data_IF_467177644875
#
_entry.id   IF_467177644875
#
_cell.length_a   1.000
_cell.length_b   1.000
_cell.length_c   1.000
_cell.angle_alpha   90.00
_cell.angle_beta   90.00
_cell.angle_gamma   90.00
#
_symmetry.space_group_name_H-M   'P 1'
#
loop_
_entity.id
_entity.type
_entity.pdbx_description
1 polymer ?
#
# COMPACT_ATOMS: atom_id res chain seq x y z
N UNK A 1 37.32 12.67 7.47
CA UNK A 1 35.54 13.36 7.43
C UNK A 1 34.57 12.87 7.73
N UNK A 2 34.04 13.20 8.70
CA UNK A 2 32.92 12.41 9.60
C UNK A 2 31.57 12.97 9.26
N UNK A 3 30.46 12.60 9.07
CA UNK A 3 29.81 12.49 8.85
C UNK A 3 28.35 12.48 10.00
N UNK A 4 28.53 13.03 10.78
CA UNK A 4 27.35 13.22 11.86
C UNK A 4 26.54 12.60 12.13
N UNK A 5 25.87 11.73 12.22
CA UNK A 5 24.42 11.02 12.35
C UNK A 5 23.39 12.21 13.28
N UNK A 6 22.43 12.47 12.20
CA UNK A 6 22.14 13.02 13.45
C UNK A 6 20.21 12.06 13.69
N UNK A 7 20.55 11.31 15.07
CA UNK A 7 19.66 11.01 15.40
C UNK A 7 19.05 11.64 16.61
N UNK A 8 17.85 12.79 16.27
CA UNK A 8 16.85 13.35 17.30
C UNK A 8 15.16 13.29 16.35
N UNK A 9 14.74 11.85 16.65
CA UNK A 9 13.46 12.16 16.69
C UNK A 9 13.16 12.01 18.19
N UNK A 10 12.51 12.54 18.95
CA UNK A 10 11.96 12.42 20.20
C UNK A 10 10.77 11.65 19.76
N UNK A 11 10.41 10.59 21.02
CA UNK A 11 8.95 10.52 20.80
C UNK A 11 7.99 11.37 20.97
N UNK A 12 7.52 11.83 20.49
CA UNK A 12 6.15 12.73 20.26
C UNK A 12 5.25 11.87 20.91
N UNK A 13 5.16 11.82 22.28
CA UNK A 13 3.78 11.71 23.20
C UNK A 13 2.53 12.46 22.80
N UNK A 14 2.20 12.20 21.83
CA UNK A 14 0.56 12.87 21.32
C UNK A 14 -0.10 12.53 22.51
N UNK A 15 -0.43 12.36 23.82
CA UNK A 15 -1.59 12.18 24.26
C UNK A 15 -2.82 13.42 23.22
N UNK A 16 -3.24 12.30 22.45
CA UNK A 16 -4.54 12.63 21.91
C UNK A 16 -5.81 11.92 23.02
N UNK A 17 -6.04 12.31 23.56
CA UNK A 17 -7.21 12.10 24.29
C UNK A 17 -8.69 12.20 23.34
N UNK A 18 -8.57 10.89 22.39
CA UNK A 18 -9.89 10.40 21.85
C UNK A 18 -10.61 9.43 22.89
N UNK A 19 -10.96 9.83 24.04
CA UNK A 19 -12.47 8.83 24.31
C UNK A 19 -13.60 8.28 23.61
N UNK A 20 -13.07 7.12 22.73
CA UNK A 20 -13.79 7.01 21.99
C UNK A 20 -14.42 4.98 22.63
N UNK A 21 -14.76 5.73 23.36
CA UNK A 21 -16.12 4.20 24.13
C UNK A 21 -15.66 3.43 22.99
N UNK A 22 -14.96 2.51 23.24
CA UNK A 22 -15.30 0.91 22.77
C UNK A 22 -15.79 0.49 23.21
N UNK A 23 -17.28 0.78 22.43
CA UNK A 23 -18.75 -0.58 22.99
C UNK A 23 -17.57 -1.79 22.78
N UNK A 24 -17.17 -2.25 23.65
CA UNK A 24 -16.59 -3.74 24.05
C UNK A 24 -18.28 -4.22 23.86
N UNK A 25 -18.66 -4.75 22.56
CA UNK A 25 -19.39 -5.68 22.15
C UNK A 25 -19.06 -7.27 23.44
N UNK A 26 -20.06 -6.93 24.07
CA UNK A 26 -20.02 -7.87 25.53
C UNK A 26 -20.52 -9.21 24.48
N UNK A 27 -19.25 -9.81 24.33
CA UNK A 27 -19.15 -11.48 23.84
C UNK A 27 -19.77 -11.77 25.15
N UNK A 28 -20.68 -11.89 25.53
CA UNK A 28 -21.45 -12.59 27.06
C UNK A 28 -19.70 -13.23 27.54
N UNK A 29 -19.78 -12.50 28.79
CA UNK A 29 -19.12 -13.28 29.77
C UNK A 29 -19.92 -14.80 29.82
N UNK A 30 -19.12 -15.66 29.34
CA UNK A 30 -20.13 -16.96 29.58
C UNK A 30 -19.99 -17.14 30.66
N UNK A 31 -20.63 -16.98 31.85
CA UNK A 31 -20.66 -17.34 33.31
C UNK A 31 -20.17 -18.44 33.78
N UNK A 32 -18.92 -18.23 34.15
CA UNK A 32 -18.17 -19.73 34.70
C UNK A 32 -18.92 -20.37 34.78
N UNK A 33 -19.04 -21.50 34.09
CA UNK A 33 -20.20 -22.78 34.66
C UNK A 33 -19.54 -23.05 36.07
N UNK A 34 -20.40 -22.75 37.30
CA UNK A 34 -20.16 -23.28 38.51
C UNK A 34 -20.46 -24.68 38.66
N UNK A 35 -19.20 -25.10 37.94
CA UNK A 35 -19.03 -26.82 37.92
C UNK A 35 -19.07 -26.77 39.57
N UNK A 36 -20.27 -26.77 40.70
CA UNK A 36 -20.19 -27.13 41.76
C UNK A 36 -19.74 -28.35 41.97
N UNK A 37 -18.44 -28.07 42.64
CA UNK A 37 -17.72 -29.87 42.71
C UNK A 37 -18.11 -30.20 43.70
N UNK A 38 -18.11 -31.51 43.40
CA UNK A 38 -18.74 -32.34 44.11
C UNK A 38 -18.53 -32.42 45.57
N UNK A 39 -19.03 -32.23 46.90
CA UNK A 39 -18.63 -31.86 48.03
C UNK A 39 -17.97 -32.47 48.57
N UNK A 40 -17.02 -33.74 47.76
CA UNK A 40 -15.75 -34.01 48.70
C UNK A 40 -14.00 -32.93 48.82
N UNK A 41 -14.03 -32.61 48.48
CA UNK A 41 -12.77 -31.76 48.55
C UNK A 41 -12.45 -30.98 49.67
N UNK A 42 -12.70 -30.82 50.62
CA UNK A 42 -12.15 -30.63 51.51
C UNK A 42 -10.99 -31.86 52.52
N UNK A 43 -11.44 -32.84 52.25
CA UNK A 43 -10.31 -34.12 53.02
C UNK A 43 -8.78 -33.96 52.24
N UNK A 44 -8.83 -33.84 51.02
CA UNK A 44 -7.85 -33.83 49.70
C UNK A 44 -6.32 -32.43 50.15
N UNK A 45 -7.30 -31.58 50.76
CA UNK A 45 -5.93 -30.23 50.58
C UNK A 45 -4.98 -30.52 52.08
N UNK A 46 -5.63 -31.17 53.05
CA UNK A 46 -4.35 -31.13 53.86
C UNK A 46 -3.35 -32.67 53.60
N UNK A 47 -3.19 -32.98 52.43
CA UNK A 47 -2.40 -34.63 52.75
C UNK A 47 -1.48 -34.30 51.60
N UNK A 48 -1.42 -33.38 50.87
CA UNK A 48 -0.84 -32.46 49.84
C UNK A 48 0.32 -31.59 49.98
N UNK A 49 0.45 -30.87 51.32
CA UNK A 49 1.50 -30.64 51.70
C UNK A 49 2.71 -31.01 51.65
N UNK A 50 3.48 -30.38 50.85
CA UNK A 50 5.39 -31.28 50.83
C UNK A 50 5.80 -31.02 52.13
N UNK A 51 6.18 -32.27 52.45
CA UNK A 51 6.40 -32.02 54.32
C UNK A 51 8.42 -32.31 53.91
N UNK A 52 8.64 -32.83 52.93
CA UNK A 52 10.14 -32.88 52.45
C UNK A 52 10.49 -32.03 51.99
N UNK A 53 12.19 -31.32 52.21
CA UNK A 53 12.57 -30.44 51.21
C UNK A 53 12.66 -30.60 50.22
N UNK A 54 13.06 -32.04 49.47
CA UNK A 54 12.75 -31.89 47.93
C UNK A 54 11.84 -31.52 47.59
N UNK A 55 10.70 -32.46 47.96
CA UNK A 55 9.35 -31.82 47.40
C UNK A 55 8.97 -30.27 47.40
N UNK A 56 9.48 -29.90 48.26
CA UNK A 56 9.00 -28.42 48.60
C UNK A 56 10.07 -27.72 47.26
N UNK A 57 11.27 -28.25 46.93
CA UNK A 57 11.89 -27.71 46.00
C UNK A 57 11.07 -27.69 44.90
N UNK A 58 10.71 -29.13 44.59
CA UNK A 58 9.61 -29.56 42.78
C UNK A 58 8.80 -29.10 43.32
N UNK A 59 7.85 -28.46 43.95
CA UNK A 59 6.80 -27.94 44.52
C UNK A 59 6.86 -26.48 44.28
N UNK A 60 8.15 -25.59 44.54
CA UNK A 60 8.71 -24.25 44.29
C UNK A 60 9.02 -24.22 42.54
N UNK A 61 9.47 -25.43 42.19
CA UNK A 61 10.21 -25.18 40.74
C UNK A 61 9.17 -25.59 39.50
N UNK A 62 8.05 -26.03 40.05
CA UNK A 62 6.68 -26.34 39.27
C UNK A 62 6.17 -24.64 39.13
N UNK A 63 5.34 -24.33 40.44
CA UNK A 63 5.15 -23.39 40.21
C UNK A 63 5.75 -21.70 39.56
N UNK A 64 7.15 -21.77 39.41
CA UNK A 64 8.12 -20.93 38.82
C UNK A 64 7.81 -21.09 37.38
N UNK A 65 7.87 -22.98 37.17
CA UNK A 65 7.36 -23.20 35.41
C UNK A 65 6.02 -22.53 35.26
N UNK A 66 4.66 -22.63 35.79
CA UNK A 66 4.00 -22.47 35.29
C UNK A 66 3.51 -20.93 35.32
N UNK A 67 3.87 -19.92 36.39
CA UNK A 67 3.95 -18.87 36.45
C UNK A 67 4.56 -18.30 34.75
N UNK A 68 5.71 -18.73 34.99
CA UNK A 68 6.20 -17.98 33.62
C UNK A 68 5.96 -18.76 32.23
N UNK A 69 5.55 -19.94 32.31
CA UNK A 69 4.53 -20.05 31.11
C UNK A 69 2.87 -19.06 31.00
N UNK A 70 2.56 -18.85 32.20
CA UNK A 70 1.42 -18.13 31.87
C UNK A 70 1.98 -16.53 31.41
N UNK A 71 3.14 -15.90 32.08
CA UNK A 71 4.05 -14.97 31.19
C UNK A 71 3.98 -14.76 29.78
N UNK A 72 4.36 -16.13 29.20
CA UNK A 72 4.86 -16.38 27.85
C UNK A 72 2.87 -16.51 27.39
N UNK A 73 2.56 -17.06 27.34
CA UNK A 73 1.03 -17.21 26.71
C UNK A 73 0.63 -15.92 26.80
N UNK A 74 0.55 -15.30 28.22
CA UNK A 74 -0.21 -13.73 27.98
C UNK A 74 0.42 -12.77 26.86
N UNK A 75 1.68 -12.79 27.57
CA UNK A 75 2.61 -11.95 26.13
C UNK A 75 2.86 -12.10 24.70
N UNK A 76 2.14 -13.36 23.90
CA UNK A 76 1.74 -14.14 23.08
C UNK A 76 0.71 -13.56 22.65
N UNK A 77 -0.18 -13.87 23.13
CA UNK A 77 -1.80 -13.02 23.19
C UNK A 77 -1.69 -12.03 23.07
N UNK A 78 -0.94 -11.03 23.99
CA UNK A 78 -0.72 -9.59 23.31
C UNK A 78 -0.21 -9.50 21.75
N UNK A 79 0.75 -9.65 21.88
CA UNK A 79 1.82 -9.54 20.39
C UNK A 79 0.53 -10.17 19.51
N UNK A 80 -0.63 -11.13 19.53
CA UNK A 80 -1.35 -11.26 18.51
C UNK A 80 -2.25 -10.25 18.20
N UNK A 81 -2.99 -9.90 19.53
CA UNK A 81 -3.78 -8.95 19.21
C UNK A 81 -3.37 -7.38 18.79
N UNK A 82 -2.14 -6.81 18.90
CA UNK A 82 -1.13 -5.89 17.99
C UNK A 82 -0.98 -6.33 16.61
N UNK A 83 -0.66 -7.03 16.64
CA UNK A 83 -0.34 -7.32 14.91
C UNK A 83 -1.91 -7.69 14.23
N UNK A 84 -2.71 -7.87 15.01
CA UNK A 84 -4.30 -8.07 14.28
C UNK A 84 -4.48 -6.57 14.12
N UNK A 85 -4.28 -5.57 15.08
CA UNK A 85 -4.78 -4.24 14.79
C UNK A 85 -3.97 -3.09 13.90
N UNK A 86 -2.90 -3.39 13.37
CA UNK A 86 -1.78 -3.01 12.99
C UNK A 86 -2.27 -3.43 11.27
N UNK A 87 -2.58 -4.96 11.22
CA UNK A 87 -3.08 -5.06 9.89
C UNK A 87 -4.56 -4.62 9.48
N UNK A 88 -5.05 -4.63 10.62
CA UNK A 88 -6.59 -4.22 10.03
C UNK A 88 -6.29 -2.34 9.71
N UNK A 89 -5.36 -1.82 10.38
CA UNK A 89 -5.04 -0.28 9.71
C UNK A 89 -4.43 -0.36 8.84
N UNK A 90 -3.10 -1.27 8.35
CA UNK A 90 -3.21 -1.41 7.46
C UNK A 90 -4.12 -1.49 5.87
N UNK A 91 -4.89 -2.69 5.97
CA UNK A 91 -5.85 -2.97 5.34
C UNK A 91 -6.46 -1.92 4.96
N UNK A 92 -6.90 -0.94 5.91
CA UNK A 92 -7.82 0.42 5.77
C UNK A 92 -7.11 1.04 5.03
N UNK A 93 -5.75 1.54 5.08
CA UNK A 93 -4.92 2.26 4.65
C UNK A 93 -4.66 2.29 3.07
N UNK A 94 -4.60 0.75 2.72
CA UNK A 94 -4.75 0.45 0.94
C UNK A 94 -5.80 1.00 0.62
N UNK A 95 -7.15 0.31 1.06
CA UNK A 95 -8.27 0.19 1.04
C UNK A 95 -8.28 2.18 0.47
N UNK A 96 -8.20 2.80 1.00
CA UNK A 96 -8.38 4.51 0.84
C UNK A 96 -7.28 4.69 0.13
N UNK A 97 -6.30 4.16 -0.11
CA UNK A 97 -5.33 4.83 -1.42
C UNK A 97 -5.85 4.61 -2.63
N UNK A 98 -6.37 2.71 -2.65
CA UNK A 98 -7.09 1.98 -3.69
C UNK A 98 -8.05 3.12 -4.32
N UNK A 99 -8.98 3.70 -3.55
CA UNK A 99 -10.26 4.28 -3.79
C UNK A 99 -9.86 5.77 -4.09
N UNK A 100 -8.33 6.25 -3.97
CA UNK A 100 -8.12 7.48 -4.74
C UNK A 100 -7.50 7.15 -5.97
N UNK A 101 -6.73 6.28 -6.20
CA UNK A 101 -6.40 5.31 -7.35
C UNK A 101 -7.40 5.63 -8.40
N UNK A 102 -8.68 4.40 -7.75
CA UNK A 102 -9.15 4.70 -8.82
C UNK A 102 -9.79 5.81 -9.76
N UNK A 103 -10.20 6.98 -8.91
CA UNK A 103 -10.76 8.50 -9.59
C UNK A 103 -9.70 8.73 -9.96
N UNK A 104 -8.27 8.35 -9.71
CA UNK A 104 -7.30 9.38 -10.34
C UNK A 104 -6.92 8.68 -12.14
N UNK A 105 -7.45 7.22 -12.07
CA UNK A 105 -7.35 6.10 -12.87
C UNK A 105 -8.65 6.71 -14.36
N UNK A 106 -9.96 6.82 -13.45
CA UNK A 106 -11.30 7.75 -14.09
C UNK A 106 -10.89 9.22 -15.30
N UNK A 107 -9.90 9.65 -14.51
CA UNK A 107 -9.33 11.03 -14.99
C UNK A 107 -8.74 10.90 -16.22
N UNK A 108 -7.83 10.21 -15.72
CA UNK A 108 -6.35 9.73 -16.34
C UNK A 108 -7.25 9.39 -18.28
N UNK A 109 -8.24 8.30 -17.81
CA UNK A 109 -8.93 7.54 -19.08
C UNK A 109 -9.77 9.14 -19.69
N UNK A 110 -10.25 10.12 -19.39
CA UNK A 110 -11.26 10.86 -19.95
C UNK A 110 -10.27 11.91 -19.96
N UNK A 111 -8.93 12.37 -20.08
CA UNK A 111 -7.98 12.98 -20.60
C UNK A 111 -7.56 12.23 -21.43
N UNK A 112 -7.14 11.28 -21.53
CA UNK A 112 -6.79 10.22 -22.98
C UNK A 112 -7.84 10.05 -23.94
N UNK A 113 -9.23 10.14 -23.72
CA UNK A 113 -10.10 9.90 -24.70
C UNK A 113 -10.28 12.11 -25.06
N UNK A 114 -10.30 12.95 -24.35
CA UNK A 114 -10.72 14.21 -24.93
C UNK A 114 -8.93 14.42 -25.65
N UNK A 115 -7.92 13.91 -25.56
CA UNK A 115 -6.72 14.25 -26.36
C UNK A 115 -6.92 13.38 -27.54
N UNK A 116 -7.50 12.43 -27.49
CA UNK A 116 -7.42 11.32 -28.84
C UNK A 116 -8.52 12.36 -29.65
N UNK A 117 -9.50 12.93 -29.08
CA UNK A 117 -10.94 12.89 -29.65
C UNK A 117 -9.97 15.00 -30.63
N UNK A 118 -8.88 15.01 -29.65
CA UNK A 118 -8.67 16.40 -30.40
C UNK A 118 -7.56 16.23 -31.35
N UNK A 119 -6.54 15.42 -31.25
CA UNK A 119 -5.89 15.08 -32.51
C UNK A 119 -6.90 14.32 -34.16
N UNK A 120 -7.78 13.64 -33.49
CA UNK A 120 -8.99 13.40 -34.75
C UNK A 120 -9.03 14.45 -35.29
N UNK A 121 -9.86 15.31 -34.32
CA UNK A 121 -10.54 16.85 -34.95
C UNK A 121 -9.32 17.97 -35.87
N UNK A 122 -7.63 17.79 -35.17
CA UNK A 122 -7.00 18.69 -35.96
C UNK A 122 -6.55 17.94 -37.25
N UNK A 123 -6.58 16.59 -37.33
CA UNK A 123 -6.50 15.71 -38.78
C UNK A 123 -7.80 16.41 -39.68
N UNK A 124 -8.68 16.59 -38.91
CA UNK A 124 -9.96 16.38 -39.81
C UNK A 124 -9.67 17.52 -40.45
N UNK A 125 -9.23 18.58 -39.69
CA UNK A 125 -9.57 20.12 -40.26
C UNK A 125 -7.95 20.18 -40.88
N UNK A 126 -6.85 19.38 -40.70
CA UNK A 126 -5.76 19.21 -41.54
C UNK A 126 -6.28 19.10 -43.00
N UNK A 127 -7.02 17.49 -43.01
CA UNK A 127 -7.65 17.22 -44.22
C UNK A 127 -8.60 18.46 -45.00
N UNK A 128 -9.43 19.06 -44.11
CA UNK A 128 -10.12 19.78 -44.87
C UNK A 128 -9.53 21.25 -45.39
N UNK A 129 -8.30 21.34 -44.72
CA UNK A 129 -7.60 22.62 -45.24
C UNK A 129 -6.29 21.88 -46.30
N UNK A 130 -6.34 21.16 -46.73
CA UNK A 130 -5.43 20.68 -47.67
C UNK A 130 -5.79 20.77 -49.12
N UNK A 131 -6.87 21.63 -49.07
CA UNK A 131 -7.11 22.13 -50.62
C UNK A 131 -6.29 23.58 -51.02
N UNK A 132 -6.00 24.35 -50.00
CA UNK A 132 -5.17 25.17 -50.01
C UNK A 132 -3.68 25.31 -50.36
N UNK A 133 -2.88 25.31 -51.51
CA UNK A 133 -1.79 25.36 -51.58
C UNK A 133 -1.02 26.47 -51.20
N UNK A 134 -0.44 26.32 -49.81
CA UNK A 134 0.34 27.15 -49.09
C UNK A 134 1.90 26.99 -49.13
N UNK A 135 2.22 27.16 -50.54
CA UNK A 135 3.57 27.41 -50.82
C UNK A 135 4.53 28.51 -49.86
N UNK A 136 5.17 28.28 -49.53
CA UNK A 136 6.37 28.65 -48.07
C UNK A 136 6.71 27.67 -47.44
N UNK A 137 7.70 26.53 -48.58
CA UNK A 137 8.77 26.25 -47.21
C UNK A 137 9.55 27.23 -46.19
N UNK A 138 9.04 26.78 -45.10
CA UNK A 138 10.66 27.47 -44.05
C UNK A 138 12.14 26.13 -44.29
N UNK A 139 12.46 26.82 -44.06
CA UNK A 139 13.79 25.58 -43.81
C UNK A 139 14.18 25.06 -42.15
N UNK A 140 14.79 24.11 -42.58
CA UNK A 140 15.00 23.35 -40.79
C UNK A 140 16.15 23.97 -40.50
N UNK A 141 15.12 24.75 -39.32
CA UNK A 141 16.87 25.22 -38.05
C UNK A 141 17.29 23.92 -37.83
N UNK A 142 18.05 23.70 -37.47
CA UNK A 142 18.59 22.48 -36.50
C UNK A 142 18.72 23.02 -35.25
N UNK A 143 18.23 22.10 -34.10
CA UNK A 143 18.34 22.17 -32.73
C UNK A 143 19.28 21.11 -32.84
N UNK A 144 20.18 21.63 -32.09
CA UNK A 144 21.83 20.93 -31.40
C UNK A 144 20.74 20.40 -29.85
N UNK A 145 21.07 19.03 -30.16
CA UNK A 145 20.81 18.13 -29.04
C UNK A 145 21.15 18.94 -27.86
N UNK A 146 20.71 19.19 -26.92
CA UNK A 146 20.58 19.62 -25.51
C UNK A 146 21.34 18.29 -24.68
N UNK A 147 22.83 18.12 -24.82
CA UNK A 147 23.55 17.11 -24.18
C UNK A 147 23.15 16.50 -22.73
N UNK A 148 22.48 14.91 -22.90
CA UNK A 148 21.82 14.45 -21.60
C UNK A 148 22.48 14.76 -20.43
N UNK A 149 21.74 15.44 -19.60
CA UNK A 149 21.71 16.55 -18.50
C UNK A 149 21.89 14.81 -17.66
N UNK A 150 23.03 15.07 -16.81
CA UNK A 150 23.98 13.53 -15.73
C UNK A 150 22.18 13.36 -15.34
N UNK A 151 21.47 14.23 -14.78
CA UNK A 151 20.19 13.92 -13.69
C UNK A 151 19.19 13.03 -13.88
N UNK A 152 19.44 12.65 -15.17
CA UNK A 152 18.33 11.29 -15.91
C UNK A 152 19.11 10.27 -15.09
N UNK A 153 20.07 10.14 -14.51
CA UNK A 153 20.67 8.06 -13.81
C UNK A 153 20.17 8.17 -12.25
N UNK A 154 19.37 8.95 -11.73
CA UNK A 154 19.01 9.18 -10.71
C UNK A 154 17.32 8.76 -10.53
N UNK A 155 16.78 6.95 -11.96
CA UNK A 155 15.75 6.70 -11.54
C UNK A 155 16.34 5.44 -10.81
N UNK A 156 16.72 5.78 -9.62
CA UNK A 156 16.72 4.20 -9.36
C UNK A 156 15.47 3.78 -8.75
N UNK A 157 14.49 2.78 -9.03
CA UNK A 157 13.81 2.09 -8.82
C UNK A 157 12.64 2.60 -8.00
N UNK A 158 11.82 3.84 -7.86
CA UNK A 158 10.41 3.86 -7.52
C UNK A 158 9.52 3.93 -8.50
N UNK A 159 9.88 4.26 -10.22
CA UNK A 159 9.07 4.50 -10.95
C UNK A 159 8.06 3.29 -11.95
N UNK A 160 7.96 2.25 -10.57
CA UNK A 160 6.87 1.52 -10.73
C UNK A 160 5.19 2.14 -10.64
N UNK A 161 4.81 2.85 -11.11
CA UNK A 161 2.90 3.21 -11.17
C UNK A 161 2.89 4.20 -12.52
N UNK A 162 3.78 3.90 -13.64
CA UNK A 162 3.65 3.40 -14.62
C UNK A 162 2.84 2.03 -15.07
N UNK A 163 1.36 1.84 -14.42
CA UNK A 163 0.99 0.78 -14.56
C UNK A 163 1.27 -0.05 -16.95
N UNK A 164 1.33 -0.90 -16.65
CA UNK A 164 2.25 -1.51 -17.82
C UNK A 164 0.41 -1.45 -18.72
N UNK A 165 -0.65 -1.13 -18.31
CA UNK A 165 -1.95 -1.18 -19.00
C UNK A 165 -1.76 -0.06 -19.71
N UNK A 166 -1.63 1.22 -18.87
CA UNK A 166 -1.31 2.08 -19.65
C UNK A 166 -0.32 2.83 -20.75
N UNK A 167 0.38 2.06 -20.37
CA UNK A 167 1.60 1.94 -21.48
C UNK A 167 1.49 1.16 -23.17
N UNK A 168 0.75 0.01 -22.90
CA UNK A 168 -0.31 -0.46 -23.83
C UNK A 168 -0.93 0.40 -24.31
N UNK A 169 -1.83 1.42 -23.60
CA UNK A 169 -3.01 2.02 -24.20
C UNK A 169 -1.86 3.31 -24.98
N UNK A 170 -0.87 3.71 -24.57
CA UNK A 170 0.02 4.65 -25.46
C UNK A 170 0.62 4.14 -26.80
N UNK A 171 0.90 2.89 -26.61
CA UNK A 171 1.86 2.33 -27.72
C UNK A 171 0.40 2.07 -28.94
N UNK A 172 -0.67 1.83 -28.03
CA UNK A 172 -2.00 1.62 -29.68
C UNK A 172 -2.24 3.10 -30.37
N UNK A 173 -2.12 3.98 -29.24
CA UNK A 173 -2.47 5.44 -29.83
C UNK A 173 -1.09 5.72 -30.88
N UNK A 174 -0.24 5.57 -30.39
CA UNK A 174 1.37 5.74 -31.05
C UNK A 174 1.00 4.73 -32.48
N UNK A 175 0.95 3.59 -32.10
CA UNK A 175 0.76 2.79 -33.85
C UNK A 175 -0.49 3.60 -34.30
N UNK A 176 -1.61 3.79 -33.95
CA UNK A 176 -2.73 3.90 -34.99
C UNK A 176 -2.48 5.79 -35.60
N UNK A 177 -1.22 6.49 -34.63
CA UNK A 177 -0.97 7.91 -35.01
C UNK A 177 0.10 7.70 -36.29
N UNK A 178 0.89 6.87 -36.27
CA UNK A 178 2.17 6.01 -36.83
C UNK A 178 1.85 5.55 -38.33
N UNK A 179 0.28 4.81 -38.28
CA UNK A 179 -0.58 4.35 -39.34
C UNK A 179 -1.02 5.13 -40.24
N UNK A 180 -1.63 6.47 -39.77
CA UNK A 180 -2.54 7.35 -40.37
C UNK A 180 -1.32 9.11 -41.28
N UNK A 181 0.16 9.34 -40.26
CA UNK A 181 0.68 9.90 -40.64
C UNK A 181 1.39 8.95 -41.92
N UNK A 182 1.41 7.74 -42.08
CA UNK A 182 2.43 6.63 -42.98
C UNK A 182 1.33 7.31 -44.64
N UNK A 183 -0.20 6.00 -43.96
CA UNK A 183 -0.88 6.33 -44.92
C UNK A 183 -1.11 7.75 -45.48
N UNK A 184 -1.44 9.06 -44.82
CA UNK A 184 -1.49 10.30 -45.50
C UNK A 184 -0.27 10.73 -46.23
N UNK A 185 1.24 10.31 -45.92
CA UNK A 185 2.44 10.76 -46.94
C UNK A 185 2.60 9.98 -48.17
N UNK A 186 1.67 8.63 -48.42
CA UNK A 186 1.98 8.07 -49.51
C UNK A 186 0.41 8.30 -50.52
N UNK A 187 -0.53 8.53 -49.52
CA UNK A 187 -1.41 9.27 -50.06
C UNK A 187 -1.22 10.32 -51.17
N UNK A 188 -0.57 11.45 -50.77
CA UNK A 188 0.25 12.78 -51.12
C UNK A 188 1.28 12.44 -52.12
N UNK A 189 2.13 11.37 -51.93
CA UNK A 189 3.16 10.95 -53.04
C UNK A 189 2.22 10.14 -54.38
N UNK A 190 1.23 9.75 -54.23
CA UNK A 190 0.69 9.58 -55.59
C UNK A 190 -0.13 10.25 -56.63
N UNK A 191 -0.16 11.80 -55.53
CA UNK A 191 -1.06 12.57 -56.54
C UNK A 191 0.37 13.39 -56.67
#
# INVERSE_FOLDING_TARGET
MNRLRKTSESPQKSAASTGRALSTNAVAARPPLQVNPPALSHTYKAALQPRTSAEQYWAARALTAETLLSARVEHHRELRSLSYVEETKRARERAAHDARHAKLEKLILALLMMLLLLVLALLHLAHRSASTPTSRLRKPSHFTISILSPFTSVIEHETSVVGSKTLVVFAFAFAGLAYFMFRHWLARRRQ
#
